data_IF_278492917461
#
_entry.id   IF_278492917461
#
_cell.length_a   1.000
_cell.length_b   1.000
_cell.length_c   1.000
_cell.angle_alpha   90.00
_cell.angle_beta   90.00
_cell.angle_gamma   90.00
#
_symmetry.space_group_name_H-M   'P 1'
#
loop_
_entity.id
_entity.type
_entity.pdbx_description
1 polymer ?
#
# COMPACT_ATOMS: atom_id res chain seq x y z
N UNK A 1 14.06 -1.92 4.13
CA UNK A 1 13.94 -0.53 5.83
C UNK A 1 15.21 -0.50 6.00
N UNK A 2 15.94 -1.14 5.78
CA UNK A 2 17.71 -1.19 6.66
C UNK A 2 18.40 0.60 5.73
N UNK A 3 17.98 0.45 5.39
CA UNK A 3 18.93 1.69 4.39
C UNK A 3 17.95 3.09 4.96
N UNK A 4 16.78 2.88 4.70
CA UNK A 4 16.13 4.62 5.20
C UNK A 4 16.24 4.35 6.70
N UNK A 5 16.24 3.45 7.78
CA UNK A 5 16.74 3.99 9.08
C UNK A 5 18.11 4.39 8.89
N UNK A 6 18.92 4.34 8.38
CA UNK A 6 20.17 5.18 8.50
C UNK A 6 20.43 6.29 7.80
N UNK A 7 19.88 6.47 7.11
CA UNK A 7 19.42 7.63 6.48
C UNK A 7 18.71 8.56 6.83
N UNK A 8 17.61 8.05 7.92
CA UNK A 8 16.83 8.68 8.74
C UNK A 8 17.75 9.49 10.01
N UNK A 9 18.80 8.98 10.85
CA UNK A 9 19.70 8.94 11.87
C UNK A 9 20.42 10.04 11.29
N UNK A 10 21.14 9.69 10.25
CA UNK A 10 21.75 11.45 9.85
C UNK A 10 21.03 12.00 9.47
N UNK A 11 20.30 12.02 8.69
CA UNK A 11 19.26 12.94 8.80
C UNK A 11 18.79 13.80 10.18
N UNK A 12 18.67 13.54 11.26
CA UNK A 12 18.16 14.55 12.03
C UNK A 12 19.53 15.04 12.69
N UNK A 13 20.46 15.21 12.64
CA UNK A 13 21.47 16.34 12.63
C UNK A 13 21.84 17.20 11.73
N UNK A 14 22.10 16.04 10.29
CA UNK A 14 22.70 17.11 9.63
C UNK A 14 21.82 17.54 8.48
N UNK A 15 22.44 19.06 8.03
CA UNK A 15 21.50 19.74 6.99
C UNK A 15 21.36 18.34 5.49
N UNK A 16 19.84 18.59 4.51
CA UNK A 16 20.08 17.88 3.55
C UNK A 16 18.90 18.70 2.65
N UNK A 17 19.57 19.31 1.42
CA UNK A 17 18.84 19.98 0.49
C UNK A 17 17.70 18.82 0.37
N UNK A 18 16.62 19.96 -0.20
CA UNK A 18 15.22 18.92 -0.88
C UNK A 18 15.75 18.08 -1.70
N UNK A 19 17.09 19.19 -2.92
CA UNK A 19 17.11 17.84 -4.40
C UNK A 19 17.79 16.67 -3.43
N UNK A 20 18.65 16.63 -3.36
CA UNK A 20 19.46 15.57 -2.41
C UNK A 20 18.43 14.43 -1.82
N UNK A 21 17.24 15.27 -0.76
CA UNK A 21 16.45 14.38 -0.18
C UNK A 21 15.71 13.61 -1.62
N UNK A 22 14.90 14.33 -2.54
CA UNK A 22 14.52 14.33 -3.34
C UNK A 22 15.15 13.09 -4.26
N UNK A 23 16.57 13.01 -4.55
CA UNK A 23 17.30 11.93 -5.41
C UNK A 23 17.33 10.59 -4.63
N UNK A 24 17.50 10.82 -2.82
CA UNK A 24 17.13 9.90 -2.60
C UNK A 24 16.22 9.46 -2.26
N UNK A 25 15.44 9.83 -2.12
CA UNK A 25 13.59 9.68 -2.23
C UNK A 25 13.39 9.18 -3.51
N UNK A 26 13.53 9.55 -4.51
CA UNK A 26 12.97 9.13 -5.78
C UNK A 26 12.68 7.80 -5.70
N UNK A 27 11.81 7.25 -5.60
CA UNK A 27 10.76 6.84 -6.43
C UNK A 27 11.11 6.50 -7.70
N UNK A 28 12.50 5.68 -7.95
CA UNK A 28 13.33 5.19 -8.95
C UNK A 28 13.37 4.15 -7.96
N UNK A 29 14.16 4.20 -7.17
CA UNK A 29 15.06 2.92 -6.33
C UNK A 29 14.83 1.95 -5.42
N UNK A 30 12.91 2.50 -4.77
CA UNK A 30 12.07 2.10 -4.24
C UNK A 30 10.73 1.84 -5.07
N UNK A 31 11.18 2.70 -6.14
CA UNK A 31 9.29 2.25 -7.17
C UNK A 31 9.99 1.06 -8.14
N UNK A 32 11.21 1.29 -8.65
CA UNK A 32 11.97 0.30 -9.69
C UNK A 32 11.89 -1.14 -8.59
N UNK A 33 12.50 -1.31 -7.44
CA UNK A 33 12.82 -1.84 -6.53
C UNK A 33 11.10 -3.08 -6.51
N UNK A 34 10.09 -1.90 -6.20
CA UNK A 34 8.57 -2.25 -5.91
C UNK A 34 7.85 -3.58 -7.12
N UNK A 35 8.08 -2.09 -8.27
CA UNK A 35 7.24 -2.40 -9.31
C UNK A 35 8.43 -3.23 -10.87
N UNK A 36 9.42 -3.18 -10.78
CA UNK A 36 10.55 -3.89 -11.70
C UNK A 36 10.51 -2.79 -13.10
N UNK A 37 10.34 -1.68 -12.88
CA UNK A 37 9.50 -1.02 -14.20
C UNK A 37 10.35 0.51 -14.26
N UNK A 38 10.47 0.94 -15.13
CA UNK A 38 11.20 2.80 -14.61
C UNK A 38 10.00 3.18 -15.48
N UNK A 39 8.71 2.59 -15.42
CA UNK A 39 7.34 3.76 -16.36
C UNK A 39 6.37 3.30 -15.33
N UNK A 40 5.56 4.29 -14.94
CA UNK A 40 4.96 3.99 -14.04
C UNK A 40 3.48 5.16 -14.43
N UNK A 41 1.87 4.91 -14.29
CA UNK A 41 1.28 5.21 -13.84
C UNK A 41 0.40 5.89 -12.99
N UNK A 42 0.86 4.65 -12.02
CA UNK A 42 0.77 5.13 -10.42
C UNK A 42 1.23 6.46 -10.25
N UNK A 43 0.41 6.79 -9.50
CA UNK A 43 0.98 8.03 -8.31
C UNK A 43 2.23 7.56 -7.37
N UNK A 44 3.12 7.72 -7.52
CA UNK A 44 3.96 7.06 -6.90
C UNK A 44 4.17 6.96 -5.21
N UNK A 45 3.34 8.73 -5.36
CA UNK A 45 2.88 8.87 -3.82
C UNK A 45 1.80 7.60 -3.14
N UNK A 46 1.12 6.81 -3.76
CA UNK A 46 0.69 5.58 -3.43
C UNK A 46 1.41 4.88 -2.44
N UNK A 47 2.59 5.10 -2.56
CA UNK A 47 3.70 3.78 -1.47
C UNK A 47 3.92 4.43 0.17
N UNK A 48 3.67 6.13 -0.07
CA UNK A 48 3.61 6.57 1.01
C UNK A 48 2.51 6.38 2.31
N UNK A 49 1.37 5.92 1.36
CA UNK A 49 0.36 6.07 2.04
C UNK A 49 -0.06 4.88 3.25
N UNK A 50 -0.75 5.18 4.20
CA UNK A 50 -0.69 3.78 5.49
C UNK A 50 -1.48 2.67 4.60
N UNK A 51 -1.31 2.16 4.76
CA UNK A 51 -1.94 -0.14 4.32
C UNK A 51 -3.26 0.29 4.41
N UNK A 52 -3.82 0.63 5.50
CA UNK A 52 -5.30 1.22 5.60
C UNK A 52 -5.73 2.09 4.33
N UNK A 53 -5.38 2.72 4.40
CA UNK A 53 -5.44 3.69 3.46
C UNK A 53 -4.67 3.80 2.33
N UNK A 54 -4.52 2.57 1.30
CA UNK A 54 -4.44 1.67 0.54
C UNK A 54 -2.68 1.98 -0.32
N UNK A 55 -1.97 2.40 0.65
CA UNK A 55 -0.57 2.19 0.66
C UNK A 55 0.20 1.23 0.73
N UNK A 56 1.44 1.37 0.76
CA UNK A 56 2.55 0.41 1.45
C UNK A 56 3.30 0.93 2.96
N UNK A 57 2.14 1.97 3.10
CA UNK A 57 3.19 2.40 4.61
C UNK A 57 4.89 3.16 4.26
N UNK A 58 5.17 3.21 3.16
CA UNK A 58 6.79 3.57 3.50
C UNK A 58 6.66 5.21 3.43
N UNK A 59 7.85 4.95 4.58
CA UNK A 59 8.13 6.57 5.42
C UNK A 59 8.42 7.28 4.24
N UNK A 60 7.82 8.52 4.04
CA UNK A 60 8.19 9.43 3.19
C UNK A 60 9.31 10.54 4.08
N UNK A 61 10.82 10.04 4.05
CA UNK A 61 11.57 11.12 4.75
C UNK A 61 12.01 12.51 4.65
N UNK A 62 11.07 13.35 3.69
CA UNK A 62 10.38 14.72 3.63
C UNK A 62 9.56 15.04 4.76
N UNK A 63 8.67 14.12 4.50
CA UNK A 63 7.58 14.70 5.62
C UNK A 63 8.29 14.34 7.25
N UNK A 64 8.73 13.35 7.49
CA UNK A 64 9.55 13.08 8.45
C UNK A 64 10.70 14.20 8.82
N UNK A 65 11.48 14.87 7.81
CA UNK A 65 12.29 15.61 8.04
C UNK A 65 11.43 16.95 8.36
N UNK A 66 10.49 17.42 7.69
CA UNK A 66 9.30 18.48 7.74
C UNK A 66 9.25 18.60 9.56
N UNK A 67 8.61 17.10 9.80
CA UNK A 67 7.68 16.74 11.51
C UNK A 67 9.26 17.15 12.27
N UNK A 68 10.12 16.03 12.10
CA UNK A 68 11.35 16.14 12.88
C UNK A 68 11.69 18.01 12.81
N UNK A 69 11.60 18.75 11.84
CA UNK A 69 12.35 20.31 12.16
C UNK A 69 11.61 21.01 12.94
N UNK A 70 10.09 20.83 12.89
CA UNK A 70 9.41 21.49 13.09
C UNK A 70 9.03 20.90 14.63
N UNK A 71 9.32 19.50 14.94
CA UNK A 71 8.99 19.34 16.44
C UNK A 71 10.04 19.74 17.43
N UNK A 72 11.66 19.96 16.50
CA UNK A 72 12.76 20.69 17.18
C UNK A 72 12.36 21.91 17.43
N UNK A 73 11.96 22.57 16.69
CA UNK A 73 11.53 24.42 17.04
C UNK A 73 10.54 24.04 18.08
N UNK A 74 9.43 23.39 18.24
CA UNK A 74 8.36 23.46 19.39
C UNK A 74 8.72 22.78 20.64
N UNK A 75 9.47 21.88 20.96
CA UNK A 75 9.45 20.94 22.00
C UNK A 75 11.24 21.49 22.55
N UNK A 76 12.00 22.19 22.33
CA UNK A 76 13.17 22.33 22.43
C UNK A 76 13.42 22.75 23.85
N UNK A 77 13.58 21.61 24.71
CA UNK A 77 14.29 22.30 26.36
C UNK A 77 15.52 23.04 26.37
N UNK A 78 16.09 22.06 25.54
CA UNK A 78 17.96 22.62 25.78
C UNK A 78 17.78 24.62 26.03
N UNK A 79 18.65 25.09 26.90
CA UNK A 79 18.42 26.74 26.99
C UNK A 79 19.57 27.40 26.03
N UNK A 80 20.02 26.59 25.76
CA UNK A 80 21.47 26.96 25.05
C UNK A 80 20.67 27.29 23.57
N UNK A 81 20.14 26.25 22.69
CA UNK A 81 19.43 25.92 21.82
C UNK A 81 17.88 26.70 21.48
N UNK A 82 17.83 27.18 23.06
CA UNK A 82 16.46 27.66 22.79
C UNK A 82 16.45 29.42 22.60
N UNK A 83 17.69 30.08 23.09
CA UNK A 83 18.50 31.22 23.23
C UNK A 83 18.84 31.43 21.41
N UNK A 84 19.63 30.26 20.83
CA UNK A 84 19.83 30.44 19.61
C UNK A 84 18.69 30.07 18.01
N UNK A 85 17.39 29.99 18.89
CA UNK A 85 16.89 29.73 17.67
C UNK A 85 15.86 31.42 17.59
N UNK A 86 15.48 31.45 19.46
CA UNK A 86 14.98 32.85 19.36
C UNK A 86 15.82 34.17 18.77
N UNK A 87 17.02 33.86 18.89
CA UNK A 87 18.33 35.38 18.23
C UNK A 87 18.07 35.05 17.03
N UNK A 88 18.42 33.66 16.57
CA UNK A 88 18.44 33.59 15.14
C UNK A 88 17.20 33.63 13.79
N UNK A 89 15.74 33.12 14.75
CA UNK A 89 15.13 33.10 14.02
C UNK A 89 13.73 34.21 13.94
N UNK A 90 14.02 35.29 15.10
CA UNK A 90 12.99 36.55 15.58
C UNK A 90 12.25 36.44 13.95
N UNK A 91 13.00 37.04 13.37
CA UNK A 91 12.68 37.94 11.79
C UNK A 91 12.44 37.18 10.81
N UNK A 92 12.68 35.60 11.30
CA UNK A 92 11.93 34.64 9.90
C UNK A 92 10.25 34.14 10.61
N UNK A 93 10.36 34.08 11.80
CA UNK A 93 9.22 33.48 12.12
C UNK A 93 8.50 34.55 13.47
N UNK A 94 8.15 35.73 13.20
CA UNK A 94 7.73 36.61 14.27
C UNK A 94 6.65 36.35 14.99
N UNK A 95 5.41 35.65 14.52
CA UNK A 95 4.29 35.22 14.63
C UNK A 95 4.44 33.36 15.46
N UNK A 96 5.81 33.21 15.85
CA UNK A 96 5.91 32.06 16.73
C UNK A 96 6.56 32.43 18.15
N UNK A 97 8.14 33.11 17.22
CA UNK A 97 9.23 33.11 18.38
C UNK A 97 9.24 35.01 18.74
N UNK A 98 8.69 34.57 20.09
CA UNK A 98 8.47 36.44 20.61
C UNK A 98 10.23 36.76 21.00
N UNK A 99 10.83 37.47 21.07
CA UNK A 99 12.49 37.86 21.65
C UNK A 99 12.93 39.41 21.95
N UNK A 100 13.15 39.74 22.91
CA UNK A 100 13.54 41.14 23.43
C UNK A 100 15.25 41.47 22.90
N UNK A 101 16.06 40.22 22.03
CA UNK A 101 16.94 40.60 21.99
C UNK A 101 17.21 42.11 20.55
N UNK A 102 18.02 42.60 20.90
CA UNK A 102 18.28 43.52 19.47
C UNK A 102 19.47 43.26 18.54
N UNK A 103 19.91 41.69 18.59
CA UNK A 103 20.36 41.43 17.41
C UNK A 103 20.19 41.12 16.11
N UNK A 104 20.66 41.61 14.88
CA UNK A 104 20.21 41.40 13.76
C UNK A 104 20.98 40.41 12.95
N UNK A 105 20.55 39.21 12.56
CA UNK A 105 21.15 38.25 11.93
C UNK A 105 20.84 38.38 10.42
N UNK A 106 21.73 38.28 9.58
CA UNK A 106 21.82 38.80 8.30
C UNK A 106 20.98 37.86 7.50
N UNK A 107 21.05 36.14 7.45
CA UNK A 107 20.00 35.39 6.65
C UNK A 107 20.11 33.86 7.69
N UNK A 108 18.89 33.49 7.61
CA UNK A 108 18.93 31.87 8.08
C UNK A 108 19.07 31.41 6.90
N UNK A 109 20.13 30.14 7.13
CA UNK A 109 20.86 29.04 6.49
C UNK A 109 20.58 28.17 6.98
N UNK A 110 21.25 26.98 6.49
CA UNK A 110 21.52 25.85 6.82
C UNK A 110 20.17 25.29 7.55
N UNK A 111 20.82 24.47 8.52
CA UNK A 111 19.20 23.26 9.70
C UNK A 111 18.05 24.45 9.94
N UNK A 112 18.50 25.86 10.53
CA UNK A 112 17.69 26.83 10.92
C UNK A 112 16.86 27.32 9.91
N UNK A 113 17.25 26.98 8.28
CA UNK A 113 16.33 27.60 7.24
C UNK A 113 15.42 26.11 7.29
N UNK A 114 16.10 24.77 7.31
CA UNK A 114 15.25 24.18 7.10
C UNK A 114 14.16 24.04 8.32
N UNK A 115 14.18 24.36 9.33
CA UNK A 115 13.35 24.81 10.40
C UNK A 115 12.41 25.73 10.03
N UNK A 116 12.50 27.08 9.54
CA UNK A 116 11.51 27.95 8.87
C UNK A 116 11.04 27.43 7.82
N UNK A 117 11.64 26.68 6.83
CA UNK A 117 10.50 25.90 5.56
C UNK A 117 9.70 24.64 6.24
N UNK A 118 9.86 23.81 7.30
CA UNK A 118 9.11 22.90 7.98
C UNK A 118 8.12 23.22 8.72
N UNK A 119 8.33 24.75 10.05
CA UNK A 119 7.70 25.85 9.98
C UNK A 119 5.90 26.28 9.16
N UNK A 120 6.72 27.18 8.14
CA UNK A 120 5.92 27.35 7.01
C UNK A 120 5.52 26.02 6.24
N UNK A 121 5.84 25.47 5.92
CA UNK A 121 5.10 24.06 5.70
C UNK A 121 3.38 23.59 5.85
N UNK A 122 3.99 23.29 7.61
CA UNK A 122 2.88 23.02 8.55
C UNK A 122 1.67 24.06 8.75
N UNK A 123 1.93 25.42 8.80
CA UNK A 123 1.47 26.10 9.17
C UNK A 123 0.25 27.01 8.70
N UNK A 124 0.27 26.45 6.68
CA UNK A 124 -0.16 26.36 5.68
C UNK A 124 -1.15 25.54 5.78
N UNK A 125 -0.89 24.04 6.49
CA UNK A 125 -1.92 22.99 6.38
C UNK A 125 -2.90 22.82 7.71
N UNK A 126 -2.36 23.49 8.64
CA UNK A 126 -3.04 23.16 9.92
C UNK A 126 -3.08 24.62 10.81
N UNK A 127 -4.07 24.36 11.57
CA UNK A 127 -4.03 25.85 12.70
C UNK A 127 -3.15 25.37 13.82
N UNK A 128 -2.95 26.47 14.35
CA UNK A 128 -1.75 26.64 15.66
C UNK A 128 -2.26 26.62 16.15
N UNK A 129 -3.18 26.16 16.83
CA UNK A 129 -3.94 25.28 17.57
C UNK A 129 -3.01 23.62 17.63
N UNK A 130 -3.57 23.45 16.90
CA UNK A 130 -3.51 21.97 16.23
C UNK A 130 -2.09 21.40 16.54
N UNK A 131 -0.77 22.40 15.84
CA UNK A 131 0.40 22.56 15.52
C UNK A 131 0.57 22.56 17.45
N UNK A 132 0.24 23.44 18.13
CA UNK A 132 0.71 23.46 19.44
C UNK A 132 0.93 22.04 20.04
N UNK A 133 -0.35 21.42 20.32
CA UNK A 133 -0.56 20.06 20.74
C UNK A 133 -0.34 18.39 20.19
N UNK A 134 -0.06 18.76 18.62
CA UNK A 134 -0.29 17.66 18.17
C UNK A 134 0.93 16.42 18.28
N UNK A 135 1.03 15.49 18.70
CA UNK A 135 2.06 14.50 18.73
C UNK A 135 3.07 14.12 17.86
N UNK A 136 4.22 14.02 17.33
CA UNK A 136 5.24 13.53 16.76
C UNK A 136 4.43 12.73 15.77
N UNK A 137 4.31 11.64 15.96
CA UNK A 137 3.20 10.55 15.32
C UNK A 137 2.06 10.52 14.26
N UNK A 138 1.46 11.47 14.77
CA UNK A 138 0.12 11.95 14.61
C UNK A 138 0.28 13.10 13.36
N UNK A 139 0.45 14.24 13.79
CA UNK A 139 1.53 15.12 12.80
C UNK A 139 1.92 14.61 11.38
N UNK A 140 2.98 13.50 11.78
CA UNK A 140 3.48 12.95 10.32
C UNK A 140 1.94 12.42 9.35
N UNK A 141 1.19 11.59 10.20
CA UNK A 141 0.01 11.03 9.35
C UNK A 141 -1.01 11.60 9.01
N UNK A 142 -1.16 12.77 9.61
CA UNK A 142 -2.17 13.45 9.29
C UNK A 142 -1.58 14.90 8.28
N UNK A 143 0.07 14.61 8.11
CA UNK A 143 0.65 15.38 7.15
C UNK A 143 0.46 14.47 5.56
N UNK A 144 0.51 13.12 5.74
CA UNK A 144 0.65 12.31 4.26
C UNK A 144 -0.65 12.18 4.00
N UNK A 145 -2.24 12.63 5.09
CA UNK A 145 -3.22 12.04 4.19
C UNK A 145 -3.60 13.94 3.62
N UNK A 146 -2.61 14.86 4.00
CA UNK A 146 -3.34 16.36 3.47
C UNK A 146 -2.21 16.10 2.07
N UNK A 147 -1.02 15.94 1.80
CA UNK A 147 -0.23 15.57 1.12
C UNK A 147 -0.65 15.11 -0.16
N UNK A 148 -0.71 13.72 0.48
CA UNK A 148 -1.04 12.63 -0.69
C UNK A 148 -2.49 12.40 -1.01
N UNK A 149 -3.22 12.90 -2.31
CA UNK A 149 -4.25 12.10 -2.68
C UNK A 149 -4.82 10.93 -2.62
N UNK A 150 -6.03 10.86 -2.40
CA UNK A 150 -6.83 9.57 -2.28
C UNK A 150 -6.45 8.91 -4.20
N UNK A 151 -5.70 7.57 -3.81
CA UNK A 151 -5.66 6.67 -4.72
C UNK A 151 -6.77 6.45 -5.78
N UNK A 152 -6.33 6.61 -6.83
CA UNK A 152 -7.05 6.64 -8.57
C UNK A 152 -7.87 5.25 -8.01
N UNK A 153 -7.69 4.63 -8.16
CA UNK A 153 -8.59 2.98 -7.91
C UNK A 153 -9.24 2.87 -6.70
N UNK A 154 -8.74 3.94 -5.69
CA UNK A 154 -9.88 4.01 -4.62
C UNK A 154 -11.03 5.15 -4.49
N UNK A 155 -10.92 6.09 -5.61
CA UNK A 155 -11.58 7.41 -5.59
C UNK A 155 -13.12 6.83 -6.33
N UNK A 156 -13.11 5.41 -7.36
CA UNK A 156 -14.20 4.74 -7.90
C UNK A 156 -15.02 4.29 -7.01
N UNK A 157 -14.05 3.66 -5.41
CA UNK A 157 -15.10 3.13 -4.37
C UNK A 157 -15.08 3.79 -3.39
N UNK A 158 -15.12 4.80 -3.53
CA UNK A 158 -14.60 5.82 -2.24
C UNK A 158 -16.21 5.84 -1.28
N UNK A 159 -17.59 5.62 -0.96
CA UNK A 159 -18.54 5.38 -0.16
C UNK A 159 -18.57 3.50 -0.14
N UNK A 160 -17.74 3.15 -0.33
CA UNK A 160 -17.79 1.97 -0.46
C UNK A 160 -17.26 1.17 1.26
N UNK A 161 -17.86 0.24 1.22
CA UNK A 161 -16.98 -0.82 2.50
C UNK A 161 -16.19 -1.27 2.45
N UNK A 162 -15.04 -2.05 3.41
CA UNK A 162 -13.79 -2.96 2.85
C UNK A 162 -12.67 -2.10 2.88
N UNK A 163 -12.83 -0.62 3.14
CA UNK A 163 -11.23 0.13 2.51
C UNK A 163 -10.45 -0.58 3.58
N UNK A 164 -9.88 -0.88 4.64
CA UNK A 164 -8.93 -1.76 5.41
C UNK A 164 -8.67 -3.16 4.91
N UNK A 165 -9.06 -3.41 3.39
CA UNK A 165 -8.89 -4.62 3.29
C UNK A 165 -7.47 -4.94 2.73
N UNK A 166 -6.06 -4.25 2.29
CA UNK A 166 -4.88 -4.09 2.58
C UNK A 166 -4.38 -4.57 3.74
N UNK A 167 -4.69 -4.16 5.06
CA UNK A 167 -4.63 -4.66 6.26
C UNK A 167 -5.05 -5.87 6.89
N UNK A 168 -6.03 -6.22 6.11
CA UNK A 168 -6.43 -7.78 5.99
C UNK A 168 -5.69 -8.54 5.62
N UNK A 169 -5.60 -8.66 4.72
CA UNK A 169 -4.77 -9.16 3.38
C UNK A 169 -3.33 -9.20 4.01
N UNK A 170 -2.89 -8.41 4.43
CA UNK A 170 -1.33 -8.14 5.20
C UNK A 170 -1.48 -9.27 6.47
N UNK A 171 -2.48 -9.47 6.75
CA UNK A 171 -2.74 -10.23 8.64
C UNK A 171 -3.05 -11.43 7.96
N UNK A 172 -3.17 -11.72 7.16
CA UNK A 172 -3.56 -13.35 6.54
C UNK A 172 -3.05 -14.02 6.43
N UNK A 173 -2.91 -15.42 7.01
CA UNK A 173 -1.72 -16.92 7.45
C UNK A 173 -1.75 -16.86 5.62
N UNK A 174 -1.31 -16.49 4.09
CA UNK A 174 -0.77 -16.80 3.06
C UNK A 174 0.58 -16.59 2.59
N UNK A 175 0.88 -17.35 2.11
CA UNK A 175 2.16 -16.66 0.83
C UNK A 175 1.91 -15.42 0.53
N UNK A 176 3.65 -14.93 0.81
CA UNK A 176 3.98 -13.71 0.49
C UNK A 176 3.56 -13.39 -0.65
N UNK A 177 3.59 -13.97 -2.28
CA UNK A 177 3.07 -14.30 -3.38
C UNK A 177 1.64 -13.36 -3.77
N UNK A 178 1.33 -14.16 -2.94
CA UNK A 178 -0.39 -13.63 -2.49
C UNK A 178 -0.44 -12.39 -2.84
N UNK A 179 0.05 -11.45 -1.29
CA UNK A 179 -0.03 -10.68 -0.56
C UNK A 179 0.35 -9.62 -2.04
N UNK A 180 1.80 -10.15 -2.84
CA UNK A 180 2.08 -9.11 -3.38
C UNK A 180 1.13 -9.34 -4.79
N UNK A 181 0.69 -10.23 -5.13
CA UNK A 181 -0.95 -10.35 -6.25
C UNK A 181 -1.85 -9.31 -5.97
N UNK A 182 -2.10 -9.45 -4.58
CA UNK A 182 -3.34 -8.86 -4.21
C UNK A 182 -3.02 -7.31 -3.95
N UNK A 183 -2.02 -7.06 -3.51
CA UNK A 183 -1.95 -5.54 -3.94
C UNK A 183 -1.59 -4.93 -5.20
N UNK A 184 -0.57 -5.52 -6.18
CA UNK A 184 -1.35 -5.35 -7.68
C UNK A 184 -2.28 -5.48 -8.27
N UNK A 185 -3.26 -6.76 -8.15
CA UNK A 185 -5.09 -6.63 -8.37
C UNK A 185 -5.87 -5.57 -7.64
N UNK A 186 -5.78 -4.74 -6.00
CA UNK A 186 -6.24 -3.80 -5.62
C UNK A 186 -5.55 -2.18 -6.43
N UNK A 187 -4.30 -2.38 -7.26
CA UNK A 187 -4.17 -1.02 -7.16
C UNK A 187 -3.99 -0.77 -8.65
N UNK A 188 -5.05 -2.10 -9.69
CA UNK A 188 -4.90 -1.58 -10.86
C UNK A 188 -3.26 -1.95 -11.35
N UNK A 189 -2.80 -2.45 -11.02
CA UNK A 189 -1.71 -2.28 -11.55
C UNK A 189 -1.05 -4.03 -11.80
N UNK A 190 -1.66 -4.95 -12.12
CA UNK A 190 -1.69 -6.23 -12.33
C UNK A 190 -0.96 -6.43 -13.96
N UNK A 191 -0.30 -7.11 -13.97
CA UNK A 191 0.09 -6.95 -15.59
C UNK A 191 -0.81 -7.92 -16.87
N UNK A 192 -2.41 -7.42 -16.91
CA UNK A 192 -2.80 -7.68 -17.74
C UNK A 192 -2.83 -7.61 -19.07
N UNK A 193 -3.28 -8.52 -20.50
CA UNK A 193 -2.77 -8.06 -21.57
C UNK A 193 -3.09 -6.69 -21.77
N UNK A 194 -3.89 -6.35 -21.88
CA UNK A 194 -4.64 -4.52 -22.33
C UNK A 194 -4.00 -3.49 -21.78
N UNK A 195 -3.75 -3.95 -20.20
CA UNK A 195 -2.56 -3.14 -19.43
C UNK A 195 -1.30 -3.25 -20.07
N UNK A 196 -0.70 -4.15 -20.64
CA UNK A 196 0.66 -4.53 -21.28
C UNK A 196 0.70 -3.65 -22.23
N UNK A 197 0.07 -3.71 -23.07
CA UNK A 197 -0.36 -2.45 -24.34
C UNK A 197 -0.22 -1.63 -24.27
N UNK A 198 -1.50 -0.87 -23.45
CA UNK A 198 -1.43 0.30 -22.64
C UNK A 198 -0.07 1.11 -22.42
N UNK A 199 0.84 0.16 -22.00
CA UNK A 199 1.96 0.21 -21.31
C UNK A 199 3.12 0.20 -22.48
N UNK A 200 2.99 0.00 -23.99
CA UNK A 200 3.85 0.14 -24.67
C UNK A 200 4.69 -1.31 -24.40
N UNK A 201 4.20 -2.28 -23.57
CA UNK A 201 5.45 -3.34 -23.42
C UNK A 201 4.87 -4.12 -24.41
N UNK A 202 5.27 -5.67 -24.69
CA UNK A 202 5.56 -6.66 -25.81
C UNK A 202 4.24 -7.19 -25.29
N UNK A 203 3.07 -7.23 -26.53
CA UNK A 203 2.16 -8.17 -26.09
C UNK A 203 2.14 -9.50 -26.99
N UNK A 204 2.26 -10.63 -26.77
CA UNK A 204 2.65 -11.86 -27.58
C UNK A 204 1.04 -12.08 -28.15
N UNK A 205 0.71 -12.24 -29.17
CA UNK A 205 -0.11 -12.88 -30.06
C UNK A 205 -1.74 -11.55 -29.93
N UNK A 206 -2.45 -11.43 -29.14
CA UNK A 206 -3.73 -10.43 -29.52
C UNK A 206 -3.59 -10.71 -27.48
N UNK A 207 -3.93 -9.40 -26.82
CA UNK A 207 -4.94 -9.28 -25.79
C UNK A 207 -6.01 -9.72 -25.62
N UNK A 208 -6.44 -10.11 -26.40
CA UNK A 208 -7.84 -11.52 -26.26
C UNK A 208 -7.24 -12.65 -25.53
N UNK A 209 -8.54 -13.17 -24.20
CA UNK A 209 -8.29 -14.33 -24.03
C UNK A 209 -8.67 -15.41 -24.72
N UNK A 210 -7.42 -16.19 -24.83
CA UNK A 210 -7.48 -17.82 -25.70
C UNK A 210 -9.07 -18.48 -25.44
N UNK A 211 -9.77 -18.65 -24.64
CA UNK A 211 -10.89 -19.05 -24.47
C UNK A 211 -11.93 -18.58 -24.60
N UNK A 212 -12.52 -16.66 -24.30
CA UNK A 212 -13.44 -16.35 -25.10
C UNK A 212 -13.48 -15.01 -25.80
N UNK A 213 -12.08 -15.18 -26.39
CA UNK A 213 -11.93 -14.16 -27.77
C UNK A 213 -12.63 -12.56 -27.29
N UNK A 214 -12.33 -12.28 -25.98
CA UNK A 214 -12.79 -10.74 -25.55
C UNK A 214 -11.52 -10.63 -24.97
N UNK A 215 -11.14 -9.32 -24.54
CA UNK A 215 -9.96 -8.71 -24.02
C UNK A 215 -9.37 -8.91 -22.56
N UNK A 216 -8.38 -9.26 -22.54
CA UNK A 216 -7.86 -9.92 -21.40
C UNK A 216 -8.07 -9.16 -20.29
N UNK A 217 -8.93 -8.42 -19.36
CA UNK A 217 -9.26 -7.42 -18.47
C UNK A 217 -9.37 -7.81 -17.07
N UNK A 218 -8.82 -7.23 -16.20
CA UNK A 218 -9.00 -7.38 -15.03
C UNK A 218 -10.06 -8.45 -14.41
N UNK A 219 -11.50 -7.26 -15.21
CA UNK A 219 -12.65 -7.85 -14.47
C UNK A 219 -13.53 -9.24 -15.92
N UNK A 220 -12.53 -9.15 -16.85
CA UNK A 220 -12.40 -10.23 -17.49
C UNK A 220 -11.86 -11.40 -17.27
N UNK A 221 -10.39 -11.88 -16.76
CA UNK A 221 -10.07 -12.78 -15.96
C UNK A 221 -10.81 -13.30 -14.96
N UNK A 222 -11.36 -12.47 -14.05
CA UNK A 222 -11.46 -13.01 -12.44
C UNK A 222 -13.36 -13.06 -12.43
N UNK A 223 -13.96 -12.65 -13.35
CA UNK A 223 -15.44 -12.45 -13.46
C UNK A 223 -15.56 -13.21 -14.65
N UNK A 224 -15.66 -13.02 -15.91
CA UNK A 224 -16.23 -13.21 -16.96
C UNK A 224 -15.87 -14.35 -17.49
N UNK A 225 -14.61 -14.75 -17.60
CA UNK A 225 -14.29 -15.59 -18.04
C UNK A 225 -15.09 -17.07 -17.85
N UNK A 226 -14.87 -18.10 -18.83
CA UNK A 226 -15.50 -19.28 -18.42
C UNK A 226 -14.52 -19.93 -17.29
N UNK A 227 -13.20 -20.23 -17.39
CA UNK A 227 -12.89 -20.65 -16.03
C UNK A 227 -12.69 -20.06 -14.19
N UNK A 228 -13.15 -18.88 -14.81
CA UNK A 228 -13.52 -17.77 -13.45
C UNK A 228 -14.99 -18.13 -13.16
N UNK A 229 -16.37 -18.38 -14.02
CA UNK A 229 -17.75 -18.52 -13.42
C UNK A 229 -17.38 -20.22 -12.98
N UNK A 230 -17.30 -20.53 -13.71
CA UNK A 230 -16.73 -22.20 -13.41
C UNK A 230 -16.57 -22.49 -12.10
N UNK A 231 -15.06 -21.62 -11.58
CA UNK A 231 -14.45 -21.98 -10.34
C UNK A 231 -15.13 -20.87 -9.08
N UNK A 232 -16.10 -19.87 -9.82
CA UNK A 232 -16.54 -19.55 -8.48
C UNK A 232 -18.02 -19.83 -8.35
N UNK A 233 -18.62 -20.58 -9.11
CA UNK A 233 -19.79 -21.41 -9.19
C UNK A 233 -19.70 -22.73 -8.28
N UNK A 234 -18.28 -23.20 -8.37
CA UNK A 234 -17.97 -24.84 -7.92
C UNK A 234 -18.04 -24.17 -6.14
N UNK A 235 -17.40 -22.93 -5.83
CA UNK A 235 -16.79 -22.65 -4.52
C UNK A 235 -17.64 -22.21 -4.08
N UNK A 236 -18.83 -21.26 -4.44
CA UNK A 236 -20.00 -21.13 -3.47
C UNK A 236 -21.34 -22.02 -3.50
N UNK A 237 -20.81 -23.20 -4.45
CA UNK A 237 -21.70 -24.04 -3.88
C UNK A 237 -20.89 -25.13 -2.58
N UNK A 238 -19.53 -25.01 -2.75
CA UNK A 238 -19.05 -26.20 -1.62
C UNK A 238 -19.26 -25.72 -0.28
N UNK A 239 -19.07 -24.00 -0.55
CA UNK A 239 -19.28 -22.93 0.87
C UNK A 239 -20.44 -23.02 1.41
N UNK A 240 -21.54 -23.08 0.65
CA UNK A 240 -23.23 -22.81 0.57
C UNK A 240 -23.01 -21.45 0.73
N UNK A 241 -22.65 -20.46 0.35
CA UNK A 241 -22.12 -18.95 0.26
C UNK A 241 -21.76 -17.79 -0.95
N UNK A 242 -23.03 -16.90 -0.79
CA UNK A 242 -22.69 -15.98 -1.65
C UNK A 242 -21.81 -14.94 -1.25
N UNK A 243 -20.55 -15.38 -2.32
CA UNK A 243 -19.61 -14.35 -2.33
C UNK A 243 -19.93 -13.25 -3.14
N UNK A 244 -19.03 -11.91 -2.90
CA UNK A 244 -19.39 -10.66 -3.45
C UNK A 244 -18.60 -10.82 -4.91
N UNK A 245 -18.93 -11.24 -6.01
CA UNK A 245 -18.16 -11.79 -7.46
C UNK A 245 -18.80 -10.27 -8.21
N UNK A 246 -18.17 -9.02 -7.59
CA UNK A 246 -18.47 -7.98 -8.54
C UNK A 246 -16.80 -7.79 -8.45
N UNK A 247 -16.73 -6.25 -9.34
CA UNK A 247 -15.72 -5.98 -9.75
C UNK A 247 -15.28 -5.07 -8.26
N UNK A 248 -16.27 -4.78 -7.53
CA UNK A 248 -15.93 -3.84 -5.94
C UNK A 248 -15.34 -5.61 -5.64
N UNK A 249 -16.45 -6.42 -5.05
CA UNK A 249 -16.18 -7.38 -4.04
C UNK A 249 -14.15 -8.27 -4.61
N UNK A 250 -14.04 -8.15 -5.66
CA UNK A 250 -12.81 -8.76 -5.88
C UNK A 250 -11.71 -8.36 -5.67
N UNK A 251 -11.86 -6.54 -5.27
CA UNK A 251 -10.40 -5.50 -5.14
C UNK A 251 -10.85 -5.27 -3.63
N UNK A 252 -11.85 -5.37 -2.97
CA UNK A 252 -12.34 -4.85 -1.22
C UNK A 252 -12.12 -6.21 -0.30
N UNK A 253 -12.73 -7.07 -1.03
CA UNK A 253 -13.10 -8.37 -0.39
C UNK A 253 -14.46 -8.06 0.96
N UNK A 254 -15.48 -7.68 0.45
CA UNK A 254 -16.29 -7.33 1.77
C UNK A 254 -17.42 -8.45 1.75
N UNK A 255 -17.08 -9.67 2.36
CA UNK A 255 -17.38 -10.57 2.70
C UNK A 255 -17.36 -10.36 4.14
N UNK A 256 -18.76 -10.93 4.79
CA UNK A 256 -18.69 -11.24 5.78
C UNK A 256 -18.14 -12.71 6.50
N UNK A 257 -16.84 -12.10 7.52
CA UNK A 257 -16.46 -13.76 8.04
C UNK A 257 -17.44 -13.73 9.00
N UNK A 258 -19.02 -15.21 8.57
CA UNK A 258 -19.94 -15.56 9.53
C UNK A 258 -19.25 -16.51 10.00
N UNK A 259 -19.14 -17.21 11.68
CA UNK A 259 -19.01 -18.20 11.96
C UNK A 259 -17.18 -18.72 12.28
N UNK A 260 -16.62 -16.99 12.49
CA UNK A 260 -15.20 -17.04 12.27
C UNK A 260 -14.43 -17.71 10.97
N UNK A 261 -15.30 -17.91 9.95
CA UNK A 261 -14.80 -18.59 8.81
C UNK A 261 -14.38 -17.61 7.38
N UNK A 262 -12.75 -17.41 6.97
CA UNK A 262 -12.16 -16.58 6.67
C UNK A 262 -12.70 -16.82 4.99
N UNK A 263 -13.60 -15.96 4.62
CA UNK A 263 -14.29 -16.15 3.41
C UNK A 263 -13.65 -15.17 2.76
N UNK A 264 -12.59 -13.69 3.11
CA UNK A 264 -12.08 -13.31 2.46
C UNK A 264 -10.43 -13.71 1.72
N UNK A 265 -10.04 -14.97 2.71
CA UNK A 265 -8.81 -15.45 2.26
C UNK A 265 -9.11 -16.80 1.46
N UNK A 266 -10.17 -17.13 1.47
CA UNK A 266 -10.75 -17.79 0.95
C UNK A 266 -10.87 -17.67 -1.20
N UNK A 267 -11.43 -16.33 -1.41
CA UNK A 267 -11.47 -15.22 -1.98
C UNK A 267 -9.87 -15.05 -2.90
N UNK A 268 -9.03 -14.84 -1.66
CA UNK A 268 -7.78 -14.17 -2.56
C UNK A 268 -6.99 -15.35 -2.92
N UNK A 269 -7.28 -16.28 -2.88
CA UNK A 269 -6.28 -17.91 -2.48
C UNK A 269 -7.06 -17.81 -3.92
N UNK A 270 -8.38 -18.09 -4.20
CA UNK A 270 -8.88 -17.77 -5.99
C UNK A 270 -8.78 -17.41 -6.65
N UNK A 271 -8.78 -15.94 -6.25
CA UNK A 271 -8.28 -14.68 -7.18
C UNK A 271 -6.67 -15.21 -7.59
N UNK A 272 -5.90 -15.55 -6.83
CA UNK A 272 -4.52 -15.98 -6.98
C UNK A 272 -4.55 -16.99 -7.50
N UNK A 273 -4.84 -18.32 -7.57
CA UNK A 273 -5.13 -19.01 -8.32
C UNK A 273 -5.23 -19.51 -9.73
N UNK A 274 -6.83 -18.35 -9.53
CA UNK A 274 -6.88 -18.11 -11.29
C UNK A 274 -6.02 -17.08 -12.27
N UNK A 275 -5.18 -16.06 -11.37
CA UNK A 275 -3.93 -15.45 -11.97
C UNK A 275 -2.96 -16.44 -11.99
N UNK A 276 -2.28 -17.48 -11.93
CA UNK A 276 -1.39 -17.86 -11.26
C UNK A 276 -1.62 -19.14 -12.51
N UNK A 277 -2.81 -19.81 -13.23
CA UNK A 277 -3.09 -20.99 -13.99
C UNK A 277 -3.09 -20.01 -15.37
N UNK A 278 -3.64 -18.73 -15.62
CA UNK A 278 -3.54 -17.92 -16.65
C UNK A 278 -2.11 -17.36 -17.14
N UNK A 279 -0.97 -17.26 -15.70
CA UNK A 279 -0.04 -16.62 -16.30
C UNK A 279 0.99 -17.92 -16.57
N UNK A 280 0.53 -19.21 -16.64
CA UNK A 280 1.16 -20.59 -16.47
C UNK A 280 0.59 -20.64 -18.01
N UNK A 281 -0.24 -20.45 -18.37
CA UNK A 281 -0.43 -20.56 -19.93
C UNK A 281 0.21 -19.88 -20.69
N UNK A 282 0.16 -18.28 -19.99
CA UNK A 282 0.67 -17.36 -20.94
C UNK A 282 2.37 -17.02 -21.54
N UNK A 283 3.02 -17.49 -19.91
CA UNK A 283 4.49 -18.28 -20.00
C UNK A 283 4.83 -19.10 -20.64
N UNK A 284 3.57 -20.09 -21.41
CA UNK A 284 4.03 -21.28 -21.84
C UNK A 284 4.84 -22.53 -20.98
N UNK A 285 4.38 -22.31 -19.59
CA UNK A 285 5.00 -23.35 -18.61
C UNK A 285 4.69 -24.17 -18.87
N UNK A 286 5.48 -25.39 -18.56
CA UNK A 286 6.02 -26.79 -19.33
C UNK A 286 4.48 -27.75 -18.62
N UNK A 287 4.25 -27.25 -17.32
CA UNK A 287 3.08 -28.01 -16.35
C UNK A 287 2.61 -26.45 -16.02
N UNK A 288 1.48 -26.07 -16.98
CA UNK A 288 0.12 -25.58 -16.70
C UNK A 288 -0.94 -26.26 -16.03
N UNK A 289 -1.48 -25.80 -14.88
CA UNK A 289 -2.12 -26.95 -14.57
C UNK A 289 -3.65 -25.40 -14.52
N UNK A 290 -4.82 -26.54 -13.80
CA UNK A 290 -5.95 -25.75 -13.95
C UNK A 290 -6.59 -24.87 -13.03
N UNK A 291 -7.09 -23.93 -12.84
CA UNK A 291 -7.05 -22.84 -11.39
C UNK A 291 -7.69 -24.08 -10.37
N UNK A 292 -8.49 -24.49 -10.00
CA UNK A 292 -8.52 -26.01 -9.37
C UNK A 292 -7.43 -26.46 -8.70
N UNK A 293 -6.33 -26.68 -9.47
CA UNK A 293 -5.21 -27.53 -8.99
C UNK A 293 -4.05 -26.20 -7.92
N UNK A 294 -4.11 -25.32 -8.36
CA UNK A 294 -3.96 -24.07 -7.57
C UNK A 294 -3.95 -23.92 -6.37
N UNK A 295 -5.63 -23.73 -6.10
CA UNK A 295 -6.34 -23.64 -5.52
C UNK A 295 -6.11 -24.49 -4.33
N UNK A 296 -6.31 -25.52 -4.46
CA UNK A 296 -6.19 -27.14 -3.59
C UNK A 296 -4.71 -26.95 -3.16
N UNK A 297 -3.45 -26.79 -3.54
CA UNK A 297 -2.53 -26.59 -3.22
C UNK A 297 -2.04 -25.42 -2.50
N UNK A 298 -3.04 -24.34 -2.61
CA UNK A 298 -3.27 -23.22 -1.72
C UNK A 298 -4.02 -23.48 -0.27
N UNK A 299 -4.98 -23.99 -0.26
CA UNK A 299 -5.74 -24.88 0.65
C UNK A 299 -5.02 -25.57 1.71
N UNK A 300 -4.69 -26.67 0.95
CA UNK A 300 -2.83 -27.69 1.44
C UNK A 300 -2.66 -27.08 2.15
N UNK A 301 -1.64 -25.39 1.73
CA UNK A 301 -0.69 -24.71 2.53
C UNK A 301 -1.38 -24.30 3.66
N UNK A 302 -2.52 -23.32 3.69
CA UNK A 302 -3.54 -22.52 4.50
C UNK A 302 -4.10 -23.73 6.16
N UNK A 303 -4.13 -24.76 5.56
CA UNK A 303 -4.76 -26.28 6.08
C UNK A 303 -3.56 -26.27 7.62
N UNK A 304 -2.16 -26.86 6.80
CA UNK A 304 -1.13 -27.31 7.26
C UNK A 304 -0.96 -26.10 8.67
N UNK A 305 -1.14 -24.67 7.64
CA UNK A 305 -0.36 -23.37 8.73
C UNK A 305 -1.30 -23.55 9.77
N UNK A 306 -2.87 -23.61 9.85
CA UNK A 306 -3.87 -23.68 10.92
C UNK A 306 -3.77 -24.70 12.22
N UNK A 307 -3.19 -25.70 11.67
CA UNK A 307 -2.97 -26.84 11.87
C UNK A 307 -2.21 -26.76 13.54
N UNK A 308 -0.89 -26.19 12.88
CA UNK A 308 0.28 -25.26 13.46
C UNK A 308 0.16 -24.68 14.88
N UNK A 309 -1.40 -23.73 14.82
CA UNK A 309 -1.77 -23.36 15.73
C UNK A 309 -2.42 -23.83 17.61
N UNK A 310 -2.18 -23.48 18.30
CA UNK A 310 -2.21 -24.02 19.63
C UNK A 310 -3.63 -23.96 19.83
N UNK A 311 -4.88 -23.91 19.20
CA UNK A 311 -6.67 -23.80 19.15
C UNK A 311 -6.82 -24.00 17.96
N UNK A 312 -6.96 -25.11 17.50
CA UNK A 312 -7.42 -25.54 15.72
C UNK A 312 -9.04 -24.54 16.07
N UNK A 313 -9.20 -24.18 14.75
CA UNK A 313 -10.97 -23.11 14.75
C UNK A 313 -11.61 -24.57 14.56
N UNK A 314 -12.81 -24.38 15.20
CA UNK A 314 -13.74 -24.85 14.31
C UNK A 314 -14.42 -25.40 12.99
N UNK A 315 -13.99 -24.42 12.20
CA UNK A 315 -14.21 -23.94 10.74
C UNK A 315 -13.08 -24.95 9.77
N UNK A 316 -12.05 -25.46 10.51
CA UNK A 316 -11.08 -26.45 9.95
C UNK A 316 -11.71 -27.71 8.48
N UNK A 317 -12.71 -28.10 9.25
CA UNK A 317 -13.40 -29.19 8.17
C UNK A 317 -14.11 -28.22 6.86
N UNK A 318 -14.26 -26.72 6.85
CA UNK A 318 -14.41 -26.35 5.60
C UNK A 318 -12.95 -26.41 5.05
N UNK A 319 -12.12 -26.32 5.09
CA UNK A 319 -10.27 -26.47 4.52
C UNK A 319 -10.81 -27.85 3.80
N UNK A 320 -10.78 -29.27 4.76
CA UNK A 320 -10.77 -30.57 4.38
C UNK A 320 -12.34 -30.88 2.98
N UNK A 321 -13.62 -30.10 3.04
CA UNK A 321 -14.08 -29.64 1.77
C UNK A 321 -13.52 -28.97 1.13
N UNK A 322 -12.53 -28.41 0.74
CA UNK A 322 -12.12 -26.94 -0.11
C UNK A 322 -10.76 -27.67 -0.70
N UNK A 323 -10.17 -28.37 0.18
CA UNK A 323 -9.08 -29.81 -0.51
C UNK A 323 -9.64 -30.70 -1.54
N UNK A 324 -10.77 -31.10 -0.61
CA UNK A 324 -11.66 -31.99 -1.58
C UNK A 324 -12.34 -31.46 -2.87
N UNK A 325 -12.18 -30.43 -3.30
CA UNK A 325 -13.10 -29.37 -4.62
C UNK A 325 -13.32 -30.58 -5.67
N UNK A 326 -14.45 -30.55 -6.25
CA UNK A 326 -15.02 -31.48 -7.01
C UNK A 326 -14.42 -31.27 -8.28
N UNK A 327 -13.92 -31.83 -9.55
CA UNK A 327 -13.67 -31.42 -10.59
C UNK A 327 -14.56 -30.78 -11.59
N UNK A 328 -14.43 -30.12 -12.64
CA UNK A 328 -15.76 -29.53 -13.70
C UNK A 328 -16.16 -30.93 -14.20
#
# INVERSE_FOLDING_TARGET
MFIVAKIWYVLQAMWMSRINIQKMHASRVFAVFVWGSGWERMSRTNLFRAVQSGGLGLPHLFLRQVVSRFVFLRDQKNPFLRTVLQVALRNALPEFIVSSADVRFSRVRGFLYEVVQAFRFSKVRFSMEYLSVVSRKRLYKDLEDVVFPVPLYRSLFAEDKGKDVLKRVKKMPVRPSVKSFFFKLHSNTLPVKPWLQEKGLFVPWSIDCLLCKKPETIDHIFLDCWDAVFHWDILQRTLKKCLPITPHGIRFLTTDNEEDVPYDTFMVLSLHSMWKSRMAVRNADLVARPVRDYFIESMCYLREVIKLQSEPPEWLSVLDNLVDLKPF
#
